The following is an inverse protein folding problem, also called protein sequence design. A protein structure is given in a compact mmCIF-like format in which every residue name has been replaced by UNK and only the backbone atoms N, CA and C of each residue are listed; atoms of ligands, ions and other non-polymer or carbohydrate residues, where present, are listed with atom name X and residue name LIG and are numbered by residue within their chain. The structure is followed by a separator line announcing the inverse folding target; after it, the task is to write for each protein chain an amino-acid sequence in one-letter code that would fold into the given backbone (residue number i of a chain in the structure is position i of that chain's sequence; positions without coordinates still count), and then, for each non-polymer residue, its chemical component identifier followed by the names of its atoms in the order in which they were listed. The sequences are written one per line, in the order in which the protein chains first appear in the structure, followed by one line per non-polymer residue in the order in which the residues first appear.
data_IF_263024664503
#
_entry.id   IF_263024664503
#
_cell.length_a   1.000
_cell.length_b   1.000
_cell.length_c   1.000
_cell.angle_alpha   90.00
_cell.angle_beta   90.00
_cell.angle_gamma   90.00
#
_symmetry.space_group_name_H-M   'P 1'
#
loop_
_entity.id
_entity.type
_entity.pdbx_description
1 polymer ?
#
# COMPACT_ATOMS: atom_id res chain seq x y z
N UNK A 1 0.04 2.16 -8.09
CA UNK A 1 0.52 1.48 -6.93
C UNK A 1 0.82 2.64 -5.76
N UNK A 2 0.40 2.62 -4.81
CA UNK A 2 0.12 3.66 -3.65
C UNK A 2 1.15 3.23 -2.90
N UNK A 3 2.71 3.95 -2.07
CA UNK A 3 3.27 3.35 -0.99
C UNK A 3 3.30 4.37 0.09
N UNK A 4 3.96 3.98 0.93
CA UNK A 4 4.06 4.84 2.06
C UNK A 4 5.80 5.02 2.26
N UNK A 5 6.68 4.30 1.59
CA UNK A 5 8.04 4.15 1.41
C UNK A 5 8.59 5.65 0.64
N UNK A 6 9.53 6.09 0.76
CA UNK A 6 10.29 7.43 0.39
C UNK A 6 10.96 6.87 -1.14
N UNK A 7 10.65 7.80 -2.17
CA UNK A 7 10.56 7.40 -3.58
C UNK A 7 11.72 6.67 -4.03
N UNK A 8 13.36 7.13 -3.34
CA UNK A 8 14.47 5.98 -3.28
C UNK A 8 14.13 4.32 -3.14
N UNK A 9 13.51 3.96 -2.21
CA UNK A 9 13.13 2.70 -2.48
C UNK A 9 11.72 2.10 -3.07
N UNK A 10 11.52 2.67 -3.68
CA UNK A 10 10.34 2.99 -4.44
C UNK A 10 10.90 2.07 -5.68
N UNK A 11 11.81 3.24 -5.87
CA UNK A 11 12.17 3.23 -7.84
C UNK A 11 13.38 1.83 -7.52
N UNK A 12 13.87 1.75 -6.46
CA UNK A 12 14.78 0.50 -6.46
C UNK A 12 13.82 -1.02 -6.45
N UNK A 13 12.82 -0.53 -6.02
CA UNK A 13 11.81 -1.98 -5.93
C UNK A 13 10.94 -1.98 -7.62
N UNK A 14 10.60 -0.76 -8.32
CA UNK A 14 10.28 -1.16 -9.50
C UNK A 14 11.33 -1.37 -10.40
N UNK A 15 12.44 -0.94 -10.40
CA UNK A 15 13.95 -1.48 -11.04
C UNK A 15 13.99 -2.76 -11.39
N UNK A 16 14.22 -3.13 -9.91
CA UNK A 16 14.41 -5.04 -9.55
C UNK A 16 13.13 -5.79 -10.18
N UNK A 17 12.08 -5.24 -10.21
CA UNK A 17 10.95 -6.03 -10.66
C UNK A 17 10.28 -5.82 -12.02
N UNK A 18 11.03 -4.85 -12.47
CA UNK A 18 10.84 -4.04 -14.01
C UNK A 18 9.33 -3.90 -13.95
N UNK A 19 8.56 -3.04 -12.97
CA UNK A 19 7.12 -3.28 -13.02
C UNK A 19 6.69 -2.35 -14.64
N UNK A 20 5.79 -2.60 -15.25
CA UNK A 20 5.37 -1.54 -15.78
C UNK A 20 3.89 -0.47 -15.85
N UNK A 21 4.16 0.02 -14.33
CA UNK A 21 2.82 1.01 -13.69
C UNK A 21 4.27 1.59 -12.70
N UNK A 22 3.70 3.01 -12.20
CA UNK A 22 4.06 3.75 -11.25
C UNK A 22 4.00 2.94 -9.89
N UNK A 23 5.02 3.49 -9.20
CA UNK A 23 4.70 3.71 -7.49
C UNK A 23 4.54 4.77 -7.26
N UNK A 24 3.39 5.75 -6.63
CA UNK A 24 3.71 6.75 -6.02
C UNK A 24 3.36 7.05 -4.78
N UNK A 25 4.68 7.75 -4.45
CA UNK A 25 4.59 8.09 -3.16
C UNK A 25 3.27 8.76 -2.59
N UNK A 26 2.79 8.30 -1.29
CA UNK A 26 1.67 8.57 -0.21
C UNK A 26 2.49 9.26 1.15
N UNK A 27 3.25 10.44 0.63
CA UNK A 27 3.56 10.83 1.37
C UNK A 27 2.81 11.50 2.54
N UNK A 28 3.57 11.05 4.28
CA UNK A 28 2.70 11.66 5.34
C UNK A 28 1.43 10.50 5.57
N UNK A 29 0.91 9.32 4.60
CA UNK A 29 -0.11 8.69 4.29
C UNK A 29 -1.58 9.38 4.05
N UNK A 30 -1.42 10.77 3.21
CA UNK A 30 -2.62 11.74 3.22
C UNK A 30 -3.39 10.68 2.20
N UNK A 31 -3.29 9.79 1.44
CA UNK A 31 -4.10 9.14 0.42
C UNK A 31 -4.58 8.22 1.39
N UNK A 32 -3.86 7.04 1.96
CA UNK A 32 -4.40 6.14 3.00
C UNK A 32 -5.21 6.61 3.89
N UNK A 33 -5.07 8.36 4.56
CA UNK A 33 -5.83 8.28 5.58
C UNK A 33 -7.51 8.95 4.86
N UNK A 34 -7.47 9.59 3.78
CA UNK A 34 -8.70 9.86 3.38
C UNK A 34 -9.39 8.86 2.53
N UNK A 35 -8.60 7.84 2.30
CA UNK A 35 -10.05 6.46 2.33
C UNK A 35 -10.07 5.69 3.59
N UNK A 36 -9.43 6.05 4.70
CA UNK A 36 -9.72 5.66 6.15
C UNK A 36 -8.75 4.00 6.43
N UNK A 37 -7.68 4.07 6.34
CA UNK A 37 -7.16 2.57 5.81
C UNK A 37 -5.40 3.27 6.66
N UNK A 38 -5.27 4.31 7.47
CA UNK A 38 -4.03 4.55 8.02
C UNK A 38 -4.45 3.84 9.38
N UNK A 39 -3.04 3.14 10.06
CA UNK A 39 -3.22 3.00 11.60
C UNK A 39 -2.10 2.80 11.84
N UNK A 40 -1.68 2.94 13.71
CA UNK A 40 -0.56 2.64 14.00
C UNK A 40 -0.11 1.43 13.98
N UNK A 41 1.20 1.13 13.90
CA UNK A 41 1.81 -0.21 14.42
C UNK A 41 1.79 -0.70 16.06
N UNK A 42 1.17 -1.75 16.08
CA UNK A 42 1.40 -1.99 18.21
C UNK A 42 2.46 -1.56 18.18
N UNK A 43 2.98 -1.00 19.48
CA UNK A 43 4.98 -1.56 20.01
C UNK A 43 5.60 -2.76 20.21
N UNK A 44 4.80 -3.87 20.24
CA UNK A 44 5.51 -5.08 20.48
C UNK A 44 5.46 -5.54 18.61
N UNK A 45 4.54 -5.45 17.74
CA UNK A 45 4.97 -5.83 16.68
C UNK A 45 6.18 -4.62 16.01
N UNK A 46 6.51 -3.33 16.16
CA UNK A 46 7.40 -2.25 16.09
C UNK A 46 8.52 -3.46 16.21
N UNK A 47 8.85 -3.59 18.00
CA UNK A 47 10.22 -4.67 18.53
C UNK A 47 9.94 -5.49 16.96
N UNK A 48 9.15 -6.53 17.08
CA UNK A 48 9.87 -7.18 15.53
C UNK A 48 10.05 -6.90 14.54
N UNK A 49 9.89 -5.79 14.14
CA UNK A 49 10.31 -5.59 12.99
C UNK A 49 11.60 -4.40 12.86
N UNK A 50 11.98 -3.86 14.05
CA UNK A 50 13.33 -3.39 14.56
C UNK A 50 14.39 -4.46 15.01
N UNK A 51 14.05 -5.49 15.68
CA UNK A 51 15.06 -6.32 15.61
C UNK A 51 15.04 -7.81 15.40
N UNK A 52 14.01 -8.21 14.84
CA UNK A 52 13.64 -9.50 14.02
C UNK A 52 14.19 -9.71 12.63
N UNK A 53 13.53 -8.61 11.81
CA UNK A 53 13.29 -8.22 10.84
C UNK A 53 14.86 -7.62 10.11
N UNK A 54 14.98 -6.27 11.26
CA UNK A 54 15.73 -5.37 10.72
C UNK A 54 15.41 -4.33 9.99
N UNK A 55 14.19 -4.13 10.29
CA UNK A 55 13.47 -2.87 9.07
C UNK A 55 12.96 -2.08 9.92
N UNK A 56 13.47 -0.70 9.46
CA UNK A 56 12.93 0.79 10.44
C UNK A 56 12.42 1.23 9.32
N UNK A 57 11.21 0.90 9.47
CA UNK A 57 9.92 1.42 8.44
C UNK A 57 9.83 3.03 8.77
N UNK A 58 9.97 3.46 10.04
CA UNK A 58 10.35 4.96 10.21
C UNK A 58 11.07 5.69 9.41
N UNK A 59 12.50 5.05 8.93
CA UNK A 59 13.54 5.70 8.21
C UNK A 59 12.82 4.93 6.28
N UNK A 60 12.89 4.02 6.74
CA UNK A 60 12.02 3.49 4.92
C UNK A 60 10.63 4.44 4.82
N UNK A 61 9.87 4.95 5.24
CA UNK A 61 8.53 5.41 5.03
C UNK A 61 9.02 7.20 5.46
N UNK A 62 9.94 7.52 5.81
CA UNK A 62 10.28 9.48 6.47
C UNK A 62 8.93 9.83 7.40
N UNK A 63 9.11 8.72 8.07
CA UNK A 63 7.33 8.66 9.08
C UNK A 63 7.67 8.86 10.47
N UNK A 64 7.96 9.20 11.13
CA UNK A 64 8.77 9.13 12.66
C UNK A 64 7.53 7.75 13.66
N UNK A 65 5.95 8.42 13.10
CA UNK A 65 4.85 7.76 13.54
C UNK A 65 4.46 6.31 13.38
N UNK A 66 5.45 5.56 12.50
CA UNK A 66 5.15 4.23 12.39
C UNK A 66 3.38 4.06 12.10
N UNK A 67 2.75 4.42 11.45
CA UNK A 67 1.64 4.58 10.58
C UNK A 67 1.93 4.09 9.61
N UNK A 68 0.99 3.09 9.19
CA UNK A 68 0.68 2.34 7.73
C UNK A 68 -0.35 2.10 7.23
N UNK A 69 -0.81 1.99 5.94
CA UNK A 69 -2.04 2.18 5.45
C UNK A 69 -1.93 0.28 5.31
N UNK A 70 -3.84 0.22 5.45
CA UNK A 70 -3.98 -0.90 5.04
C UNK A 70 -3.78 -1.85 4.51
N UNK A 71 -3.44 -2.78 3.84
CA UNK A 71 -3.48 -3.31 2.33
C UNK A 71 -5.20 -2.87 1.35
N UNK A 72 -4.70 -2.68 0.91
CA UNK A 72 -5.95 -2.31 0.01
C UNK A 72 -6.27 -2.08 -1.40
N UNK A 73 -7.25 -2.89 -2.30
CA UNK A 73 -7.31 -2.74 -3.71
C UNK A 73 -8.54 -2.26 -4.20
N UNK A 74 -8.79 -0.80 -5.02
CA UNK A 74 -9.41 -0.58 -5.17
C UNK A 74 -9.91 -0.10 -6.88
N UNK A 75 -10.92 -0.56 -7.61
CA UNK A 75 -11.15 -0.56 -8.94
C UNK A 75 -12.07 0.77 -9.18
N UNK A 76 -11.78 1.65 -9.57
CA UNK A 76 -12.33 3.07 -9.68
C UNK A 76 -12.45 3.28 -11.62
N UNK A 77 -13.51 3.49 -12.23
CA UNK A 77 -13.88 4.13 -13.42
C UNK A 77 -13.67 5.02 -13.95
N UNK A 78 -14.11 5.27 -15.17
CA UNK A 78 -13.79 6.54 -15.71
C UNK A 78 -14.35 7.93 -14.73
N UNK A 79 -15.46 7.42 -14.41
CA UNK A 79 -15.90 8.12 -13.99
C UNK A 79 -15.96 8.85 -12.67
N UNK A 80 -14.87 8.17 -11.66
CA UNK A 80 -14.38 8.48 -10.41
C UNK A 80 -15.61 7.78 -9.64
N UNK A 81 -16.27 6.78 -10.54
CA UNK A 81 -16.68 5.96 -9.41
C UNK A 81 -16.23 4.77 -8.45
N UNK A 82 -15.83 4.41 -7.30
CA UNK A 82 -15.16 3.22 -7.10
C UNK A 82 -16.27 2.03 -7.55
N UNK A 83 -15.70 1.10 -7.87
CA UNK A 83 -16.27 -0.08 -8.80
C UNK A 83 -16.21 -1.37 -7.56
N UNK A 84 -15.06 -1.43 -6.94
CA UNK A 84 -14.59 -2.74 -5.70
C UNK A 84 -13.88 -1.68 -4.90
N UNK A 85 -13.84 -2.42 -3.75
CA UNK A 85 -13.09 -1.91 -2.71
C UNK A 85 -13.25 -3.12 -2.06
N UNK A 86 -11.32 -3.34 -1.31
CA UNK A 86 -11.33 -4.59 -0.74
C UNK A 86 -10.05 -4.13 -0.06
N UNK A 87 -10.15 -4.36 1.39
CA UNK A 87 -9.00 -4.01 2.29
C UNK A 87 -9.54 -4.86 3.73
N UNK A 88 -8.24 -5.40 3.84
CA UNK A 88 -8.41 -6.62 5.24
C UNK A 88 -7.17 -6.03 6.24
N UNK A 89 -7.20 -5.75 7.85
CA UNK A 89 -5.90 -5.81 8.62
C UNK A 89 -5.04 -7.27 8.21
N UNK A 90 -5.48 -8.27 7.64
CA UNK A 90 -4.62 -9.55 7.52
C UNK A 90 -3.98 -9.29 6.03
N UNK A 91 -2.88 -8.77 6.51
CA UNK A 91 -1.68 -8.40 4.61
C UNK A 91 -2.00 -9.98 4.12
N UNK A 92 -2.39 -11.05 4.50
CA UNK A 92 -2.24 -12.22 3.67
C UNK A 92 -3.48 -12.62 3.02
N UNK A 93 -4.55 -11.97 3.65
CA UNK A 93 -5.76 -12.34 2.65
C UNK A 93 -5.88 -11.26 1.84
N UNK A 94 -5.70 -11.34 0.39
CA UNK A 94 -5.73 -10.45 -0.67
C UNK A 94 -6.81 -11.04 -1.56
N UNK A 95 -7.65 -10.08 -2.47
CA UNK A 95 -8.06 -10.68 -3.99
C UNK A 95 -7.26 -11.42 -4.77
N UNK A 96 -7.86 -11.96 -5.40
CA UNK A 96 -7.12 -12.87 -6.72
C UNK A 96 -6.94 -11.95 -7.58
N UNK A 97 -5.85 -12.16 -8.59
CA UNK A 97 -5.74 -10.80 -9.57
C UNK A 97 -6.67 -10.94 -10.53
N UNK A 98 -7.19 -12.12 -10.74
CA UNK A 98 -7.76 -12.83 -11.94
C UNK A 98 -9.32 -12.26 -12.06
N UNK A 99 -9.83 -12.15 -10.58
CA UNK A 99 -10.88 -11.73 -9.83
C UNK A 99 -11.57 -9.92 -10.43
N UNK A 100 -9.91 -9.29 -10.25
CA UNK A 100 -9.83 -7.76 -10.31
C UNK A 100 -9.78 -7.68 -11.61
N UNK A 101 -9.17 -8.26 -12.83
CA UNK A 101 -8.90 -8.49 -14.19
C UNK A 101 -10.47 -8.61 -14.63
N UNK A 102 -11.22 -9.29 -14.53
CA UNK A 102 -12.32 -9.54 -14.81
C UNK A 102 -13.37 -8.70 -15.09
N UNK A 103 -13.37 -8.11 -13.61
CA UNK A 103 -14.24 -7.05 -13.30
C UNK A 103 -13.40 -5.81 -14.21
N UNK A 104 -12.46 -5.31 -14.50
CA UNK A 104 -11.64 -4.43 -15.44
C UNK A 104 -12.37 -4.70 -16.95
N UNK A 105 -12.38 -5.48 -17.34
CA UNK A 105 -12.79 -6.35 -18.56
C UNK A 105 -14.05 -5.20 -18.50
N UNK A 106 -15.15 -5.82 -17.67
CA UNK A 106 -16.70 -5.31 -17.86
C UNK A 106 -16.57 -3.78 -17.46
N UNK A 107 -15.64 -3.12 -17.83
CA UNK A 107 -15.68 -1.60 -17.52
C UNK A 107 -14.51 -0.67 -18.07
N UNK A 108 -14.01 -1.46 -19.56
CA UNK A 108 -13.65 -1.20 -20.35
C UNK A 108 -14.56 -0.76 -22.01
#
# INVERSE_FOLDING_TARGET
MLSPELPNFSAELAARHKLAFPIVNDHGLTIAKAFGLAFTLPDDLKDVYLNAFKNNLAVRNGEPSWQLPMPARFVIDRGGIVRSAEADPDYTVRPEPEETVALLRTLV
#
